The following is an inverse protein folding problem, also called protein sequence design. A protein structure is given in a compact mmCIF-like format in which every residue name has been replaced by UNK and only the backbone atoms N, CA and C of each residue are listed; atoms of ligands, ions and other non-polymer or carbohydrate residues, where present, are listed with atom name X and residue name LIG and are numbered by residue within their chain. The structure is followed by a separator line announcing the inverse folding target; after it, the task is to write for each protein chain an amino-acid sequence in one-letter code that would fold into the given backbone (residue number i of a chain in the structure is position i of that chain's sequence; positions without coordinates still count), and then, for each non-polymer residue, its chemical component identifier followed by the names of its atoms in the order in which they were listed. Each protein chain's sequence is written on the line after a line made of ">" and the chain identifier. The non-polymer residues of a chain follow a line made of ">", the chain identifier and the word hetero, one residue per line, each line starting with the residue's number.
data_IF_157504838206
#
_entry.id   IF_157504838206
#
_cell.length_a   1.000
_cell.length_b   1.000
_cell.length_c   1.000
_cell.angle_alpha   90.00
_cell.angle_beta   90.00
_cell.angle_gamma   90.00
#
_symmetry.space_group_name_H-M   'P 1'
#
loop_
_entity.id
_entity.type
_entity.pdbx_description
1 polymer ?
#
# COMPACT_ATOMS: atom_id res chain seq x y z
N UNK A 1 2.97 -3.19 -81.51
CA UNK A 1 2.57 -2.04 -81.28
C UNK A 1 2.28 -1.01 -80.08
N UNK A 2 2.60 0.19 -80.27
CA UNK A 2 1.86 1.24 -78.91
C UNK A 2 0.41 0.64 -78.45
N UNK A 3 0.66 0.34 -77.12
CA UNK A 3 -0.56 1.26 -76.07
C UNK A 3 -0.44 1.49 -74.98
N UNK A 4 -0.95 2.74 -74.19
CA UNK A 4 -0.35 3.72 -72.87
C UNK A 4 -1.67 3.68 -72.33
N UNK A 5 -1.97 3.21 -71.03
CA UNK A 5 -2.49 3.41 -69.78
C UNK A 5 -4.29 3.93 -70.07
N UNK A 6 -5.72 3.45 -69.24
CA UNK A 6 -5.35 4.51 -68.24
C UNK A 6 -5.76 4.29 -66.84
N UNK A 7 -5.33 5.07 -65.53
CA UNK A 7 -5.25 4.83 -64.11
C UNK A 7 -6.78 4.67 -63.75
N UNK A 8 -7.19 3.57 -62.37
CA UNK A 8 -8.38 4.19 -61.56
C UNK A 8 -7.78 3.42 -60.19
N UNK A 9 -7.84 4.91 -59.30
CA UNK A 9 -7.17 4.80 -57.98
C UNK A 9 -8.69 3.86 -57.36
N UNK A 10 -8.44 2.94 -56.71
CA UNK A 10 -9.82 2.62 -55.44
C UNK A 10 -9.12 2.62 -54.18
N UNK A 11 -9.55 3.64 -53.83
CA UNK A 11 -9.54 3.70 -52.27
C UNK A 11 -10.92 3.63 -51.62
N UNK A 12 -10.94 2.50 -50.95
CA UNK A 12 -11.95 1.83 -50.17
C UNK A 12 -12.03 2.12 -49.40
N UNK A 13 -13.08 3.57 -48.74
CA UNK A 13 -13.73 3.64 -47.92
C UNK A 13 -13.87 2.85 -46.41
N UNK A 14 -13.35 2.40 -45.27
CA UNK A 14 -13.50 1.67 -43.91
C UNK A 14 -14.09 2.53 -43.17
N UNK A 15 -15.48 2.26 -43.47
CA UNK A 15 -16.11 2.98 -42.36
C UNK A 15 -16.00 2.56 -40.92
N UNK A 16 -14.91 3.21 -40.04
CA UNK A 16 -15.03 2.71 -38.89
C UNK A 16 -15.84 3.13 -37.91
N UNK A 17 -17.01 2.44 -37.45
CA UNK A 17 -17.61 3.19 -36.29
C UNK A 17 -16.68 3.32 -35.34
N UNK A 18 -16.58 4.83 -34.39
CA UNK A 18 -16.39 4.90 -33.31
C UNK A 18 -17.07 4.44 -31.97
N UNK A 19 -16.84 3.35 -31.16
CA UNK A 19 -17.22 3.09 -30.33
C UNK A 19 -17.11 4.44 -29.27
N UNK A 20 -17.89 4.92 -28.31
CA UNK A 20 -17.14 6.27 -27.76
C UNK A 20 -16.73 5.48 -26.70
N UNK A 21 -15.88 5.23 -25.90
CA UNK A 21 -15.46 4.84 -25.10
C UNK A 21 -15.55 5.79 -23.59
N UNK A 22 -16.54 5.51 -23.32
CA UNK A 22 -16.76 6.22 -22.13
C UNK A 22 -15.65 5.79 -20.97
N UNK A 23 -15.14 6.19 -20.85
CA UNK A 23 -13.71 6.44 -19.53
C UNK A 23 -14.55 6.54 -18.56
N UNK A 24 -14.90 6.04 -17.29
CA UNK A 24 -15.43 6.46 -16.20
C UNK A 24 -14.24 7.50 -15.50
N UNK A 25 -14.57 8.81 -15.73
CA UNK A 25 -13.72 9.37 -14.80
C UNK A 25 -13.09 9.20 -13.80
N UNK A 26 -11.90 8.37 -13.81
CA UNK A 26 -11.29 7.98 -12.48
C UNK A 26 -11.18 9.08 -11.73
N UNK A 27 -11.84 9.59 -10.40
CA UNK A 27 -11.01 10.67 -9.68
C UNK A 27 -9.95 10.27 -9.22
N UNK A 28 -9.35 11.69 -8.84
CA UNK A 28 -7.92 11.34 -8.58
C UNK A 28 -8.52 10.66 -6.80
N UNK A 29 -6.97 10.06 -6.92
CA UNK A 29 -6.95 9.72 -5.58
C UNK A 29 -6.95 10.99 -4.57
N UNK A 30 -7.63 10.83 -3.38
CA UNK A 30 -7.42 11.39 -1.88
C UNK A 30 -6.27 11.63 -1.35
N UNK A 31 -5.55 12.29 -1.56
CA UNK A 31 -4.43 12.55 -0.59
C UNK A 31 -4.90 12.84 0.77
N UNK A 32 -3.98 12.45 1.72
CA UNK A 32 -3.77 12.63 3.62
C UNK A 32 -2.68 13.17 4.17
N UNK A 33 -1.72 13.83 4.50
CA UNK A 33 -0.65 14.71 5.37
C UNK A 33 -0.61 14.58 6.35
N UNK A 34 -1.83 14.55 7.55
CA UNK A 34 -1.64 14.03 8.93
C UNK A 34 -2.52 13.38 9.42
N UNK A 35 -2.03 12.49 10.38
CA UNK A 35 -3.04 12.16 11.64
C UNK A 35 -3.29 13.02 12.60
N UNK A 36 -4.61 12.97 13.08
CA UNK A 36 -5.26 13.51 14.00
C UNK A 36 -5.29 12.44 15.01
N UNK A 37 -5.05 13.13 16.28
CA UNK A 37 -4.73 12.38 17.52
C UNK A 37 -5.66 12.94 18.84
N UNK A 38 -6.33 12.07 19.15
CA UNK A 38 -7.58 12.54 20.17
C UNK A 38 -7.36 12.13 21.39
N UNK A 39 -7.11 12.63 22.57
CA UNK A 39 -6.77 12.16 23.65
C UNK A 39 -7.92 11.61 24.21
N UNK A 40 -8.15 11.06 25.35
CA UNK A 40 -9.71 11.05 25.98
C UNK A 40 -9.00 9.83 27.01
N UNK A 41 -9.34 10.24 28.14
CA UNK A 41 -8.89 9.83 29.50
C UNK A 41 -7.53 9.13 29.48
N UNK A 42 -6.49 9.84 28.87
CA UNK A 42 -4.85 9.54 28.65
C UNK A 42 -4.88 8.69 27.55
N UNK A 43 -5.88 8.29 26.84
CA UNK A 43 -5.65 7.25 26.00
C UNK A 43 -5.78 8.11 24.88
N UNK A 44 -4.39 7.96 23.79
CA UNK A 44 -4.91 8.95 22.37
C UNK A 44 -5.81 8.03 21.31
N UNK A 45 -6.54 8.35 20.60
CA UNK A 45 -6.94 8.18 19.70
C UNK A 45 -6.92 8.24 18.16
N UNK A 46 -6.48 7.66 17.32
CA UNK A 46 -6.83 7.96 15.68
C UNK A 46 -7.58 7.96 15.36
N UNK A 47 -7.80 9.51 14.99
CA UNK A 47 -8.57 9.99 14.08
C UNK A 47 -8.76 9.62 12.43
N UNK A 48 -8.67 8.28 12.19
CA UNK A 48 -8.33 8.67 10.82
C UNK A 48 -9.37 9.13 9.84
N UNK A 49 -8.96 9.86 8.43
CA UNK A 49 -9.95 10.21 7.69
C UNK A 49 -10.37 9.26 6.48
N UNK A 50 -11.28 8.47 6.91
CA UNK A 50 -11.90 7.29 6.04
C UNK A 50 -12.05 7.76 4.51
N UNK A 51 -11.92 8.74 4.24
CA UNK A 51 -12.11 8.90 2.88
C UNK A 51 -10.54 8.90 2.10
N UNK A 52 -9.28 9.07 2.92
CA UNK A 52 -8.41 8.90 2.63
C UNK A 52 -7.60 7.65 1.71
N UNK A 53 -6.91 7.41 0.76
CA UNK A 53 -6.43 6.69 0.27
C UNK A 53 -5.29 7.02 -0.24
N UNK A 54 -4.62 7.49 -0.32
CA UNK A 54 -3.05 8.08 -0.38
C UNK A 54 -2.58 8.82 1.13
N UNK A 55 -1.49 8.37 1.64
CA UNK A 55 -1.09 8.63 3.16
C UNK A 55 0.48 9.19 2.77
N UNK A 56 1.08 10.10 3.20
CA UNK A 56 1.67 10.77 2.77
C UNK A 56 2.58 11.08 4.75
N UNK A 57 3.54 10.21 4.99
CA UNK A 57 4.10 10.22 6.46
C UNK A 57 4.38 8.86 6.73
N UNK A 58 5.11 9.13 8.09
CA UNK A 58 5.31 8.37 8.78
C UNK A 58 3.56 7.85 9.89
N UNK A 59 3.62 6.24 9.39
CA UNK A 59 1.70 5.94 10.25
C UNK A 59 2.33 5.58 11.48
N UNK A 60 2.87 6.39 12.64
CA UNK A 60 3.25 5.71 14.26
C UNK A 60 2.55 5.66 14.79
N UNK A 61 1.94 3.85 14.98
CA UNK A 61 0.86 3.43 16.02
C UNK A 61 1.51 3.09 17.31
N UNK A 62 2.13 4.10 17.68
CA UNK A 62 2.35 3.30 19.23
C UNK A 62 1.55 4.06 20.21
N UNK A 63 1.33 3.39 20.80
CA UNK A 63 0.39 3.13 22.42
C UNK A 63 -1.14 4.48 21.88
N UNK A 64 -1.03 3.83 20.59
CA UNK A 64 -2.64 4.65 20.26
C UNK A 64 -3.37 3.77 20.16
N UNK A 65 -4.70 3.80 20.46
CA UNK A 65 -6.14 3.49 19.99
C UNK A 65 -6.22 3.35 18.77
N UNK A 66 -7.01 2.15 18.51
CA UNK A 66 -7.25 2.07 16.47
C UNK A 66 -8.30 1.50 16.40
N UNK A 67 -9.33 1.15 17.56
CA UNK A 67 -10.55 0.58 17.86
C UNK A 67 -11.58 1.52 16.63
N UNK A 68 -11.50 2.56 16.40
CA UNK A 68 -12.41 3.56 15.48
C UNK A 68 -11.43 3.71 14.09
N UNK A 69 -10.37 3.63 13.82
CA UNK A 69 -10.01 3.87 12.61
C UNK A 69 -9.82 3.18 11.60
N UNK A 70 -10.68 3.77 10.32
CA UNK A 70 -11.24 2.84 9.22
C UNK A 70 -10.18 3.07 8.54
N UNK A 71 -9.11 1.64 7.70
CA UNK A 71 -8.27 1.93 6.52
C UNK A 71 -8.71 1.15 5.42
N UNK A 72 -9.76 1.14 5.69
CA UNK A 72 -10.37 0.45 4.36
C UNK A 72 -10.47 1.28 2.83
N UNK A 73 -10.17 2.73 3.01
CA UNK A 73 -10.22 2.81 1.81
C UNK A 73 -8.49 3.55 1.43
N UNK A 74 -7.75 2.90 2.35
CA UNK A 74 -6.16 3.08 2.52
C UNK A 74 -5.33 2.32 1.39
N UNK A 75 -4.82 2.84 0.18
CA UNK A 75 -4.48 1.96 -0.75
C UNK A 75 -2.85 2.32 -0.71
N UNK A 76 -2.44 3.44 -0.79
CA UNK A 76 -0.67 3.63 -0.81
C UNK A 76 -0.20 4.72 0.27
N UNK A 77 0.80 4.45 0.90
CA UNK A 77 1.70 4.82 2.10
C UNK A 77 2.71 5.97 1.42
N UNK A 78 2.91 6.84 0.96
CA UNK A 78 4.51 7.51 0.72
C UNK A 78 5.14 7.88 2.10
N UNK A 79 5.79 7.25 2.69
CA UNK A 79 6.75 6.87 3.67
C UNK A 79 6.78 5.54 4.34
N UNK A 80 6.37 5.31 5.64
CA UNK A 80 6.43 3.59 6.36
C UNK A 80 5.44 3.62 6.94
N UNK A 81 5.21 2.64 7.75
CA UNK A 81 3.92 1.82 8.79
C UNK A 81 5.20 1.14 10.15
N UNK A 82 4.58 1.95 11.46
CA UNK A 82 5.60 1.80 12.37
C UNK A 82 4.17 1.17 13.30
N UNK A 83 4.58 -0.10 13.89
CA UNK A 83 4.11 -0.53 14.68
C UNK A 83 5.03 -1.17 16.31
N UNK A 84 5.06 0.23 17.44
CA UNK A 84 6.76 -0.05 18.06
C UNK A 84 5.70 -0.28 19.90
N UNK A 85 6.35 -1.03 20.53
CA UNK A 85 5.48 -0.97 21.89
C UNK A 85 4.46 -1.07 22.36
N UNK A 86 3.44 -1.79 21.23
CA UNK A 86 1.67 -1.59 21.19
C UNK A 86 1.28 -2.73 22.21
N UNK A 87 0.10 -2.61 22.62
CA UNK A 87 -0.73 -4.02 23.14
C UNK A 87 -1.63 -4.76 22.06
N UNK A 88 -1.35 -4.58 21.32
CA UNK A 88 -1.79 -5.32 20.30
C UNK A 88 -1.81 -6.67 19.93
N UNK A 89 -3.28 -7.55 19.93
CA UNK A 89 -2.77 -9.09 19.45
C UNK A 89 -3.03 -9.39 18.26
N UNK A 90 -3.11 -8.10 17.08
CA UNK A 90 -3.33 -8.59 15.88
C UNK A 90 -3.03 -7.09 14.90
N UNK A 91 -2.61 -6.71 14.41
CA UNK A 91 -2.40 -5.38 13.37
C UNK A 91 -3.53 -4.87 12.72
N UNK A 92 -3.90 -3.68 13.26
CA UNK A 92 -5.00 -3.20 12.23
C UNK A 92 -5.40 -3.56 10.65
N UNK A 93 -6.36 -3.73 10.13
CA UNK A 93 -6.62 -4.40 9.10
C UNK A 93 -6.96 -3.07 7.68
N UNK A 94 -5.82 -3.49 6.55
CA UNK A 94 -5.75 -2.03 6.07
C UNK A 94 -5.59 -2.98 4.61
N UNK A 95 -7.04 -3.67 4.31
CA UNK A 95 -7.19 -4.53 3.46
C UNK A 95 -7.13 -4.08 1.71
N UNK A 96 -6.73 -2.91 1.82
CA UNK A 96 -6.72 -2.29 0.06
C UNK A 96 -5.44 -1.79 -0.13
N UNK A 97 -4.67 -1.30 1.15
CA UNK A 97 -3.03 -1.06 0.79
C UNK A 97 -2.27 -1.95 0.25
N UNK A 98 -2.09 -1.54 -1.14
CA UNK A 98 -1.07 -2.13 -2.18
C UNK A 98 0.27 -1.98 -2.42
N UNK A 99 0.62 -0.77 -1.89
CA UNK A 99 2.11 -0.02 -2.17
C UNK A 99 2.11 0.90 -0.95
N UNK A 100 3.69 0.89 -0.51
CA UNK A 100 4.21 1.35 0.46
C UNK A 100 5.43 2.39 -0.37
N UNK A 101 5.88 2.94 -0.40
CA UNK A 101 6.88 4.10 -1.51
C UNK A 101 7.59 4.99 -0.24
N UNK A 102 8.62 4.53 0.14
CA UNK A 102 9.98 5.14 1.17
C UNK A 102 11.00 5.91 -0.06
N UNK A 103 11.15 6.57 1.04
CA UNK A 103 12.29 7.65 0.59
C UNK A 103 13.96 6.42 0.67
N UNK A 104 14.05 5.51 0.89
CA UNK A 104 14.96 4.76 0.73
C UNK A 104 15.90 5.11 2.19
N UNK A 105 15.73 6.20 3.19
CA UNK A 105 16.58 6.11 4.54
C UNK A 105 16.14 5.34 5.12
N UNK A 106 14.78 4.56 5.39
CA UNK A 106 14.02 3.65 6.34
C UNK A 106 13.21 2.45 5.84
N UNK A 107 13.06 1.33 6.38
CA UNK A 107 12.43 0.65 5.79
C UNK A 107 10.81 0.96 6.11
N UNK A 108 10.07 0.48 4.94
CA UNK A 108 8.69 0.55 4.64
C UNK A 108 7.22 0.12 6.16
N UNK A 109 8.14 -0.99 6.28
CA UNK A 109 7.70 -1.31 7.44
C UNK A 109 8.28 -1.58 9.30
N UNK A 110 7.91 -1.68 9.89
CA UNK A 110 8.77 -1.99 11.00
C UNK A 110 8.10 -2.10 12.52
N UNK A 111 7.90 -3.55 12.88
CA UNK A 111 7.10 -4.06 13.52
C UNK A 111 7.98 -4.84 15.17
N UNK A 112 8.35 -3.52 15.71
CA UNK A 112 8.90 -4.13 17.39
C UNK A 112 8.57 -3.85 18.45
N UNK A 113 8.66 -4.89 19.36
CA UNK A 113 8.83 -5.00 20.35
C UNK A 113 7.40 -5.09 20.96
N UNK A 114 6.46 -5.76 20.07
CA UNK A 114 4.79 -5.94 20.65
C UNK A 114 4.81 -7.28 21.19
N UNK A 115 4.65 -7.07 22.40
CA UNK A 115 4.89 -8.44 22.88
C UNK A 115 3.84 -9.69 23.22
N UNK A 116 2.61 -9.13 22.97
CA UNK A 116 1.19 -9.26 22.17
C UNK A 116 0.99 -10.35 20.99
N UNK A 117 1.79 -9.24 19.98
CA UNK A 117 1.19 -9.24 19.02
C UNK A 117 1.55 -10.84 18.09
N UNK A 118 0.03 -11.31 17.32
CA UNK A 118 0.21 -12.97 17.34
C UNK A 118 0.37 -12.99 15.76
N UNK A 119 -0.18 -11.99 14.87
CA UNK A 119 -0.87 -12.14 13.97
C UNK A 119 -0.83 -10.78 12.91
N UNK A 120 -0.09 -10.82 11.83
CA UNK A 120 0.13 -9.62 11.20
C UNK A 120 -0.37 -9.65 9.54
N UNK A 121 -1.09 -11.19 9.31
CA UNK A 121 -1.53 -11.51 7.86
C UNK A 121 -2.60 -10.87 7.89
N UNK A 122 -3.25 -9.91 8.77
CA UNK A 122 -4.79 -8.89 8.43
C UNK A 122 -4.22 -7.20 7.94
N UNK A 123 -2.61 -6.86 7.96
CA UNK A 123 -2.23 -6.17 7.74
C UNK A 123 -2.14 -5.43 6.80
N UNK A 124 -1.86 -6.17 5.53
CA UNK A 124 -2.15 -6.02 4.01
C UNK A 124 -2.57 -7.12 3.39
N UNK A 125 -3.02 -7.06 2.27
CA UNK A 125 -3.10 -8.42 1.53
C UNK A 125 -2.18 -8.67 1.12
N UNK A 126 -1.17 -9.63 1.49
CA UNK A 126 -0.27 -10.32 1.10
C UNK A 126 0.37 -11.13 -0.03
N UNK A 127 -1.03 -11.77 -0.50
CA UNK A 127 -1.41 -12.27 -1.30
C UNK A 127 -1.48 -11.61 -2.81
N UNK A 128 -2.23 -10.51 -2.60
CA UNK A 128 -2.32 -9.40 -3.79
C UNK A 128 -1.05 -8.74 -3.65
N UNK A 129 -0.86 -8.24 -5.20
CA UNK A 129 0.51 -7.54 -5.50
C UNK A 129 1.05 -6.11 -4.22
N UNK A 130 0.95 -6.33 -3.16
CA UNK A 130 1.27 -5.49 -1.97
C UNK A 130 3.14 -5.33 -2.46
N UNK A 131 3.81 -4.26 -2.81
CA UNK A 131 5.03 -3.66 -3.43
C UNK A 131 5.03 -2.78 -2.02
N UNK A 132 6.46 -3.03 -1.63
CA UNK A 132 7.72 -2.03 -0.88
C UNK A 132 8.35 -1.56 -2.23
N UNK A 133 8.58 0.04 -2.37
CA UNK A 133 9.58 0.49 -3.49
C UNK A 133 10.70 1.50 -2.65
N UNK A 134 11.45 2.00 -3.15
CA UNK A 134 11.91 3.25 -2.80
C UNK A 134 13.07 2.72 -1.09
N UNK A 135 12.96 1.66 -0.88
CA UNK A 135 13.63 0.93 -0.26
C UNK A 135 15.18 0.93 -0.18
N UNK A 136 16.87 0.75 0.55
CA UNK A 136 17.86 0.57 0.20
C UNK A 136 18.20 -0.27 0.62
N UNK A 137 18.01 -1.10 2.05
CA UNK A 137 18.24 -2.32 2.00
C UNK A 137 17.69 -2.97 2.84
N UNK A 138 16.33 -3.20 3.71
CA UNK A 138 15.49 -3.94 4.49
C UNK A 138 13.69 -2.79 4.38
N UNK A 139 12.86 -3.70 3.36
CA UNK A 139 11.76 -3.26 3.46
C UNK A 139 10.64 -3.34 4.24
N UNK A 140 11.12 -4.25 4.89
CA UNK A 140 10.15 -5.05 6.50
C UNK A 140 11.45 -5.04 7.54
N UNK A 141 11.21 -4.22 8.87
CA UNK A 141 12.03 -5.11 9.84
C UNK A 141 10.78 -5.40 10.92
N UNK A 142 11.49 -6.88 12.06
CA UNK A 142 10.51 -7.18 12.64
C UNK A 142 11.65 -8.00 13.58
N UNK A 143 11.38 -7.47 14.66
CA UNK A 143 11.73 -7.92 15.97
C UNK A 143 11.56 -7.80 17.48
N UNK A 144 11.74 -8.20 18.49
CA UNK A 144 11.34 -8.14 19.87
C UNK A 144 9.47 -8.98 20.20
N UNK A 145 9.21 -9.42 18.61
CA UNK A 145 7.74 -9.63 18.87
C UNK A 145 7.38 -11.25 19.27
N UNK A 146 7.37 -11.06 20.64
CA UNK A 146 7.59 -12.70 21.16
C UNK A 146 6.71 -13.81 21.40
N UNK A 147 5.18 -13.26 20.75
CA UNK A 147 3.96 -14.00 20.58
C UNK A 147 3.86 -14.12 18.83
N UNK A 148 4.60 -13.54 18.35
CA UNK A 148 4.49 -13.39 16.69
C UNK A 148 4.51 -14.80 16.27
N UNK A 149 3.48 -14.89 15.67
CA UNK A 149 3.12 -16.37 14.55
C UNK A 149 3.84 -16.14 13.66
N UNK A 150 5.34 -17.08 13.10
CA UNK A 150 6.16 -16.67 11.95
C UNK A 150 5.59 -18.01 11.30
N UNK A 151 5.30 -18.79 11.11
CA UNK A 151 4.84 -20.03 10.46
C UNK A 151 4.07 -19.77 9.07
N UNK A 152 3.25 -18.71 9.27
CA UNK A 152 2.22 -18.01 8.51
C UNK A 152 2.98 -16.64 7.85
N UNK A 153 3.70 -16.29 7.68
CA UNK A 153 4.41 -14.77 7.50
C UNK A 153 4.12 -14.79 5.73
N UNK A 154 4.09 -13.74 5.67
CA UNK A 154 3.84 -13.50 4.20
C UNK A 154 5.61 -13.96 3.29
N UNK A 155 5.73 -14.45 1.85
CA UNK A 155 6.71 -14.54 1.64
C UNK A 155 7.71 -13.34 1.50
N UNK A 156 7.25 -12.24 1.26
CA UNK A 156 8.10 -10.73 1.19
C UNK A 156 8.79 -10.81 2.38
N UNK A 157 8.03 -11.51 3.28
CA UNK A 157 9.36 -11.32 4.41
C UNK A 157 10.30 -12.29 4.80
N UNK A 158 10.00 -13.79 4.38
CA UNK A 158 10.62 -14.88 3.92
C UNK A 158 12.14 -14.77 2.33
N UNK A 159 11.87 -13.19 2.72
CA UNK A 159 13.80 -13.42 1.37
C UNK A 159 14.02 -13.07 2.33
N UNK A 160 14.64 -13.19 2.94
CA UNK A 160 15.93 -12.49 3.64
C UNK A 160 17.01 -12.64 2.85
N UNK A 161 17.08 -10.97 2.10
CA UNK A 161 18.34 -10.90 1.34
C UNK A 161 19.98 -11.76 1.72
N UNK A 162 20.21 -12.61 1.28
CA UNK A 162 21.32 -13.13 1.02
C UNK A 162 22.44 -11.98 0.89
N UNK A 163 23.25 -11.62 1.82
CA UNK A 163 24.30 -10.99 1.49
C UNK A 163 24.87 -11.47 -0.14
N UNK A 164 25.03 -10.11 -0.58
CA UNK A 164 25.23 -9.63 -2.11
C UNK A 164 26.95 -10.38 -2.24
N UNK A 165 27.32 -11.66 -2.40
CA UNK A 165 28.69 -11.63 -2.72
C UNK A 165 29.40 -11.45 -3.28
#
# INVERSE_FOLDING_TARGET
>A
MKFQIPARSSVLQSTYSSVPSSNPSVSPPKDCNKIHLKHVNGTALLQWPEWCEVFHGELKLRNIDLERADFRKLRKIKGSVELINTGYSRMPQMPCLSEIETNGSYPGVVILNNKRLRDIRGFVNWDRHFRIQGYTQFPVFISGNEQLDTVNMPSIIHHPFSPIS
#
